data_IF_475676807704
#
_entry.id   IF_475676807704
#
_cell.length_a   1.000
_cell.length_b   1.000
_cell.length_c   1.000
_cell.angle_alpha   90.00
_cell.angle_beta   90.00
_cell.angle_gamma   90.00
#
_symmetry.space_group_name_H-M   'P 1'
#
loop_
_entity.id
_entity.type
_entity.pdbx_description
1 polymer ?
#
# COMPACT_ATOMS: atom_id res chain seq x y z
N UNK A 1 -10.13 -4.93 6.05
CA UNK A 1 -10.42 -5.86 5.11
C UNK A 1 -11.76 -6.36 5.44
N UNK A 2 -12.52 -6.26 6.33
CA UNK A 2 -14.08 -6.53 6.92
C UNK A 2 -15.05 -5.28 5.51
N UNK A 3 -14.68 -4.39 5.46
CA UNK A 3 -15.16 -3.15 5.07
C UNK A 3 -15.09 -3.31 3.11
N UNK A 4 -13.75 -3.40 2.76
CA UNK A 4 -13.48 -4.52 1.39
C UNK A 4 -14.76 -5.48 1.19
N UNK A 5 -14.56 -6.74 2.17
CA UNK A 5 -16.01 -7.64 1.64
C UNK A 5 -17.23 -6.97 1.35
N UNK A 6 -17.52 -6.07 2.67
CA UNK A 6 -18.72 -5.79 2.51
C UNK A 6 -18.85 -5.01 1.41
N UNK A 7 -18.14 -3.74 0.78
CA UNK A 7 -18.43 -2.99 -0.43
C UNK A 7 -18.44 -4.01 -1.90
N UNK A 8 -17.40 -5.70 -1.89
CA UNK A 8 -17.64 -6.40 -3.01
C UNK A 8 -18.87 -7.13 -2.68
N UNK A 9 -19.27 -7.78 -1.69
CA UNK A 9 -20.19 -8.01 -1.17
C UNK A 9 -21.68 -7.12 -2.06
N UNK A 10 -21.61 -5.97 -2.21
CA UNK A 10 -22.74 -5.06 -2.70
C UNK A 10 -22.83 -5.05 -4.48
N UNK A 11 -21.64 -5.30 -5.00
CA UNK A 11 -21.89 -6.24 -6.24
C UNK A 11 -22.63 -7.00 -7.05
N UNK A 12 -23.02 -8.45 -6.46
CA UNK A 12 -24.20 -8.55 -6.72
C UNK A 12 -25.63 -8.33 -6.56
N UNK A 13 -26.09 -7.43 -5.34
CA UNK A 13 -26.89 -6.97 -5.21
C UNK A 13 -27.13 -6.10 -6.45
N UNK A 14 -26.14 -5.10 -6.69
CA UNK A 14 -26.43 -3.96 -7.74
C UNK A 14 -26.83 -4.67 -9.02
N UNK A 15 -25.69 -5.60 -9.64
CA UNK A 15 -26.14 -6.29 -10.94
C UNK A 15 -27.99 -7.07 -10.83
N UNK A 16 -27.67 -7.10 -9.85
CA UNK A 16 -29.05 -8.11 -9.34
C UNK A 16 -30.11 -6.66 -9.78
N UNK A 17 -30.38 -5.88 -9.35
CA UNK A 17 -31.17 -4.85 -9.20
C UNK A 17 -31.19 -4.20 -10.65
N UNK A 18 -29.74 -4.01 -11.25
CA UNK A 18 -29.96 -3.76 -12.68
C UNK A 18 -30.27 -4.76 -13.58
N UNK A 19 -30.58 -5.65 -13.50
CA UNK A 19 -31.24 -6.97 -14.15
C UNK A 19 -32.43 -6.89 -14.04
N UNK A 20 -33.06 -6.71 -12.56
CA UNK A 20 -34.63 -6.61 -12.73
C UNK A 20 -35.16 -5.15 -13.22
N UNK A 21 -34.58 -4.31 -13.21
CA UNK A 21 -35.00 -3.15 -14.03
C UNK A 21 -34.88 -3.05 -15.11
N UNK A 22 -33.49 -4.09 -16.05
CA UNK A 22 -34.01 -4.31 -17.44
C UNK A 22 -35.11 -5.23 -18.02
N UNK A 23 -35.14 -6.29 -17.19
CA UNK A 23 -36.63 -7.21 -17.11
C UNK A 23 -37.48 -6.80 -17.16
N UNK A 24 -37.91 -5.60 -16.26
CA UNK A 24 -39.24 -4.56 -16.19
C UNK A 24 -39.34 -3.61 -17.41
N UNK A 25 -37.92 -3.07 -17.94
CA UNK A 25 -38.50 -2.35 -19.30
C UNK A 25 -38.94 -3.28 -20.15
N UNK A 26 -38.32 -4.62 -20.58
CA UNK A 26 -38.75 -5.70 -21.47
C UNK A 26 -40.18 -5.77 -21.24
N UNK A 27 -40.57 -6.15 -20.08
CA UNK A 27 -42.11 -6.47 -20.05
C UNK A 27 -43.18 -5.22 -20.26
N UNK A 28 -42.47 -4.11 -20.06
CA UNK A 28 -43.32 -2.71 -20.49
C UNK A 28 -43.99 -3.03 -22.00
N UNK A 29 -45.10 -3.82 -22.15
CA UNK A 29 -45.47 -3.68 -23.55
C UNK A 29 -45.63 -2.70 -24.51
N UNK A 30 -45.04 -2.71 -25.47
CA UNK A 30 -44.85 -2.00 -26.42
C UNK A 30 -45.94 -0.66 -27.18
N UNK A 31 -46.66 -1.83 -26.89
CA UNK A 31 -48.93 -0.59 -27.09
C UNK A 31 -49.13 0.45 -25.73
N UNK A 32 -48.90 0.02 -24.66
CA UNK A 32 -49.13 0.73 -23.18
C UNK A 32 -48.52 2.29 -23.40
N UNK A 33 -47.76 2.51 -23.47
CA UNK A 33 -47.32 4.00 -23.89
C UNK A 33 -46.42 4.35 -24.67
N UNK A 34 -47.29 4.56 -25.58
CA UNK A 34 -46.77 5.55 -27.11
C UNK A 34 -45.47 6.55 -26.57
N UNK A 35 -46.21 7.44 -25.56
CA UNK A 35 -45.42 8.71 -24.95
C UNK A 35 -44.29 8.68 -24.38
N UNK A 36 -44.22 7.81 -23.98
CA UNK A 36 -42.62 6.98 -22.84
C UNK A 36 -41.83 6.00 -23.73
N UNK A 37 -41.89 5.35 -24.68
CA UNK A 37 -40.80 5.14 -25.87
C UNK A 37 -39.28 6.06 -25.77
N UNK A 38 -39.46 6.83 -25.75
CA UNK A 38 -37.86 7.42 -26.05
C UNK A 38 -37.23 7.32 -24.72
N UNK A 39 -38.02 7.58 -23.40
CA UNK A 39 -37.88 7.73 -22.23
C UNK A 39 -37.29 6.03 -21.69
N UNK A 40 -38.06 4.98 -21.99
CA UNK A 40 -37.59 3.83 -22.21
C UNK A 40 -35.59 3.81 -22.26
N UNK A 41 -36.29 4.00 -23.52
CA UNK A 41 -35.06 3.49 -24.06
C UNK A 41 -33.79 4.04 -23.90
N UNK A 42 -33.71 5.79 -23.56
CA UNK A 42 -33.20 6.27 -22.21
C UNK A 42 -32.63 5.49 -21.49
N UNK A 43 -33.47 4.84 -20.69
CA UNK A 43 -33.44 4.20 -19.30
C UNK A 43 -32.48 2.93 -19.64
N UNK A 44 -33.20 2.37 -20.61
CA UNK A 44 -32.03 1.29 -20.62
C UNK A 44 -30.61 1.65 -21.07
N UNK A 45 -29.86 2.58 -22.18
CA UNK A 45 -28.83 3.08 -22.34
C UNK A 45 -28.45 3.11 -21.11
N UNK A 46 -28.90 3.63 -20.09
CA UNK A 46 -28.40 4.15 -18.72
C UNK A 46 -28.18 2.91 -17.92
N UNK A 47 -29.03 1.74 -17.74
CA UNK A 47 -29.05 0.72 -17.28
C UNK A 47 -27.56 -0.14 -18.16
N UNK A 48 -27.75 -0.40 -19.26
CA UNK A 48 -26.71 -0.68 -20.09
C UNK A 48 -24.94 0.02 -19.81
N UNK A 49 -25.22 1.10 -19.55
CA UNK A 49 -23.50 2.40 -18.72
C UNK A 49 -23.16 1.68 -18.10
N UNK A 50 -24.31 1.58 -16.88
CA UNK A 50 -23.92 1.41 -15.45
C UNK A 50 -23.78 -0.34 -15.35
N UNK A 51 -24.32 -1.06 -16.18
CA UNK A 51 -24.10 -2.58 -15.92
C UNK A 51 -22.48 -2.62 -16.31
N UNK A 52 -22.43 -1.68 -17.89
CA UNK A 52 -20.62 -2.02 -17.90
C UNK A 52 -19.87 -1.30 -17.67
N UNK A 53 -20.20 -0.11 -16.08
CA UNK A 53 -19.83 0.65 -15.74
C UNK A 53 -19.14 -0.56 -13.89
N UNK A 54 -19.93 -0.96 -13.81
CA UNK A 54 -20.01 -2.00 -12.62
C UNK A 54 -19.07 -3.27 -12.93
N UNK A 55 -19.40 -3.57 -14.29
CA UNK A 55 -18.40 -5.11 -14.73
C UNK A 55 -17.46 -4.67 -14.78
N UNK A 56 -16.70 -3.48 -15.48
CA UNK A 56 -14.99 -3.25 -15.46
C UNK A 56 -14.27 -2.14 -14.58
N UNK A 57 -15.43 -1.65 -13.69
CA UNK A 57 -14.68 -0.81 -12.55
C UNK A 57 -14.51 -1.31 -11.07
N UNK A 58 -15.47 -2.29 -10.77
CA UNK A 58 -15.61 -2.94 -9.79
C UNK A 58 -14.22 -4.12 -9.73
N UNK A 59 -13.69 -4.81 -10.63
CA UNK A 59 -12.63 -5.83 -10.84
C UNK A 59 -11.16 -5.12 -11.28
N UNK A 60 -11.24 -3.54 -11.65
CA UNK A 60 -9.88 -2.79 -11.60
C UNK A 60 -9.87 -1.87 -10.04
N UNK A 61 -10.87 -1.64 -9.61
CA UNK A 61 -10.78 -1.25 -8.19
C UNK A 61 -10.43 -2.04 -7.35
N UNK A 62 -10.74 -3.64 -7.13
CA UNK A 62 -10.71 -4.47 -6.15
C UNK A 62 -9.08 -4.86 -6.28
N UNK A 63 -8.34 -5.08 -8.01
CA UNK A 63 -7.30 -5.59 -8.10
C UNK A 63 -6.27 -4.39 -7.86
N UNK A 64 -6.83 -3.18 -7.16
CA UNK A 64 -5.90 -2.00 -7.31
C UNK A 64 -5.69 -1.76 -5.77
N UNK A 65 -6.85 -2.19 -4.82
CA UNK A 65 -7.02 -2.24 -3.60
C UNK A 65 -6.22 -2.96 -3.37
N UNK A 66 -6.62 -4.50 -3.48
CA UNK A 66 -5.04 -5.83 -3.68
C UNK A 66 -3.83 -5.65 -3.51
N UNK A 67 -3.52 -4.75 -4.87
CA UNK A 67 -1.74 -4.50 -4.61
C UNK A 67 -1.61 -3.09 -4.00
N UNK A 68 -2.14 -2.41 -3.59
CA UNK A 68 -1.90 -1.39 -2.92
C UNK A 68 -1.49 -2.18 -1.27
N UNK A 69 -2.63 -2.94 -1.22
CA UNK A 69 -2.74 -3.93 0.17
C UNK A 69 -1.60 -4.59 0.96
N UNK A 70 -1.28 -5.23 -0.50
CA UNK A 70 0.11 -6.35 -0.52
C UNK A 70 1.39 -5.07 -0.21
N UNK A 71 1.27 -3.90 -0.62
CA UNK A 71 2.87 -3.86 -0.58
C UNK A 71 2.75 -2.98 0.72
N UNK A 72 2.06 -2.73 1.00
CA UNK A 72 1.55 -2.21 2.41
C UNK A 72 2.13 -3.16 3.52
N UNK A 73 1.63 -4.48 3.29
CA UNK A 73 1.55 -5.75 3.76
C UNK A 73 3.49 -5.81 4.05
N UNK A 74 3.93 -5.42 2.53
CA UNK A 74 5.64 -5.74 2.67
C UNK A 74 6.24 -4.45 3.30
N UNK A 75 6.13 -3.63 3.71
CA UNK A 75 6.13 -2.28 4.04
C UNK A 75 6.26 -2.53 5.75
N UNK A 76 4.52 -3.11 6.09
CA UNK A 76 4.85 -3.65 7.37
C UNK A 76 5.90 -4.60 8.03
N UNK A 77 5.48 -5.44 7.16
CA UNK A 77 6.94 -6.73 7.28
C UNK A 77 8.77 -5.99 7.59
N UNK A 78 8.97 -4.84 6.33
CA UNK A 78 10.30 -4.17 6.31
C UNK A 78 9.98 -3.32 7.93
N UNK A 79 9.29 -2.83 8.74
CA UNK A 79 8.96 -1.82 9.38
C UNK A 79 9.84 -2.96 10.61
N UNK A 80 8.71 -4.06 11.21
CA UNK A 80 9.03 -5.30 12.30
C UNK A 80 10.32 -5.40 11.95
N UNK A 81 10.82 -5.69 10.81
CA UNK A 81 12.58 -6.31 10.85
C UNK A 81 12.96 -4.87 11.09
N UNK A 82 12.76 -3.99 10.44
CA UNK A 82 14.02 -3.02 11.33
C UNK A 82 13.84 -2.21 12.95
N UNK A 83 12.47 -2.38 13.17
CA UNK A 83 12.21 -2.42 14.87
C UNK A 83 12.73 -3.32 15.94
N UNK A 84 12.63 -4.59 15.39
CA UNK A 84 13.11 -6.41 15.62
C UNK A 84 14.54 -5.60 16.27
N UNK A 85 15.18 -5.57 14.91
CA UNK A 85 16.81 -5.24 14.46
C UNK A 85 17.21 -4.03 15.39
N UNK A 86 16.44 -3.15 15.73
CA UNK A 86 16.75 -1.84 16.95
C UNK A 86 17.11 -2.87 18.41
N UNK A 87 15.95 -3.86 18.27
CA UNK A 87 15.63 -4.27 20.12
C UNK A 87 16.55 -5.29 20.09
N UNK A 88 16.54 -5.69 19.38
CA UNK A 88 18.32 -7.40 19.38
C UNK A 88 18.98 -6.66 19.35
N UNK A 89 19.85 -5.47 18.67
CA UNK A 89 20.92 -4.64 18.55
C UNK A 89 20.89 -4.02 20.31
N UNK A 90 19.97 -3.49 20.75
CA UNK A 90 19.86 -3.00 21.96
C UNK A 90 20.47 -3.91 23.36
N UNK A 91 20.11 -4.98 22.97
CA UNK A 91 20.41 -6.30 23.84
C UNK A 91 21.57 -6.66 24.02
N UNK A 92 22.24 -6.79 22.95
CA UNK A 92 23.30 -7.30 22.66
C UNK A 92 24.79 -6.46 23.80
N UNK A 93 24.91 -7.52 24.16
CA UNK A 93 26.32 -7.07 25.67
C UNK A 93 27.88 -7.48 25.18
N UNK A 94 27.29 -8.14 24.41
CA UNK A 94 28.56 -8.62 24.08
C UNK A 94 29.51 -8.00 23.08
N UNK A 95 30.88 -7.56 22.57
CA UNK A 95 31.85 -7.27 21.95
C UNK A 95 31.37 -8.26 20.51
N UNK A 96 31.49 -9.20 19.95
CA UNK A 96 31.57 -10.05 19.39
C UNK A 96 30.46 -10.65 18.80
N UNK A 97 29.11 -9.92 19.45
CA UNK A 97 27.54 -10.11 19.24
C UNK A 97 27.37 -8.87 18.13
N UNK A 98 28.04 -7.54 18.85
CA UNK A 98 27.71 -6.81 18.44
C UNK A 98 28.00 -6.59 17.25
N UNK A 99 29.40 -6.86 16.65
CA UNK A 99 30.53 -6.91 15.70
C UNK A 99 29.92 -7.83 14.31
N UNK A 100 29.74 -8.73 14.86
CA UNK A 100 28.59 -10.07 13.87
C UNK A 100 27.21 -9.45 13.42
N UNK A 101 26.60 -9.00 14.43
CA UNK A 101 25.16 -7.89 14.00
C UNK A 101 25.53 -6.82 12.98
N UNK A 102 26.64 -5.84 13.51
CA UNK A 102 26.77 -4.17 12.75
C UNK A 102 26.94 -5.18 10.97
N UNK A 103 27.94 -6.53 10.69
CA UNK A 103 28.56 -6.98 9.71
C UNK A 103 27.42 -7.32 8.79
N UNK A 104 26.18 -7.88 9.36
CA UNK A 104 25.15 -8.29 8.51
C UNK A 104 23.81 -7.77 8.39
N UNK A 105 23.82 -6.87 8.83
CA UNK A 105 22.68 -6.14 9.07
C UNK A 105 22.21 -5.23 8.36
N UNK A 106 23.45 -4.81 7.47
CA UNK A 106 23.26 -3.12 6.53
C UNK A 106 22.83 -4.07 5.38
N UNK A 107 23.19 -5.51 4.88
CA UNK A 107 22.66 -6.13 3.68
C UNK A 107 21.79 -6.84 3.93
N UNK A 108 21.31 -7.37 4.82
CA UNK A 108 19.79 -7.82 5.13
C UNK A 108 18.94 -6.47 4.66
N UNK A 109 18.90 -5.29 5.47
CA UNK A 109 18.17 -4.09 5.36
C UNK A 109 18.03 -3.49 4.05
N UNK A 110 19.08 -3.65 3.49
CA UNK A 110 19.40 -3.07 2.20
C UNK A 110 18.08 -3.98 0.87
N UNK A 111 18.19 -5.40 1.29
CA UNK A 111 17.20 -6.35 0.34
C UNK A 111 16.20 -5.94 0.52
N UNK A 112 15.53 -5.67 1.88
CA UNK A 112 14.34 -5.72 2.33
C UNK A 112 13.96 -4.06 1.52
N UNK A 113 14.92 -3.09 1.80
CA UNK A 113 14.09 -1.80 0.74
C UNK A 113 14.51 -1.97 -0.61
N UNK A 114 15.02 -2.83 -0.93
CA UNK A 114 14.88 -3.07 -2.40
C UNK A 114 13.75 -4.05 -3.04
N UNK A 115 13.14 -4.52 -2.16
CA UNK A 115 12.11 -5.54 -2.19
C UNK A 115 10.83 -4.06 -2.00
N UNK A 116 10.67 -3.78 -1.18
CA UNK A 116 9.82 -2.78 -0.88
C UNK A 116 9.75 -1.37 -2.32
N UNK A 117 10.93 -1.07 -2.36
CA UNK A 117 11.16 0.12 -3.26
C UNK A 117 10.71 -0.45 -4.98
N UNK A 118 11.21 -1.35 -5.44
CA UNK A 118 10.89 -1.86 -6.71
C UNK A 118 9.31 -2.33 -6.36
N UNK A 119 8.30 -2.83 -5.53
CA UNK A 119 6.97 -2.82 -5.35
C UNK A 119 6.23 -1.62 -5.71
N UNK A 120 6.59 -0.72 -4.98
CA UNK A 120 6.44 0.54 -4.73
C UNK A 120 6.15 1.54 -5.77
N UNK A 121 7.12 1.10 -6.67
CA UNK A 121 7.49 1.57 -8.55
C UNK A 121 6.53 1.28 -9.26
N UNK A 122 6.53 0.16 -8.70
CA UNK A 122 5.51 -1.11 -9.68
C UNK A 122 3.86 -0.56 -9.72
N UNK A 123 3.68 0.11 -8.77
CA UNK A 123 2.07 0.26 -8.47
C UNK A 123 1.59 1.37 -9.70
N UNK A 124 0.32 0.93 -9.80
CA UNK A 124 -0.34 1.92 -10.51
C UNK A 124 -0.35 3.28 -9.69
N UNK A 125 -0.23 4.56 -10.60
CA UNK A 125 0.12 5.86 -10.24
C UNK A 125 -2.05 6.64 -10.05
N UNK A 126 -2.11 6.53 -8.79
CA UNK A 126 -3.24 7.53 -8.30
C UNK A 126 -3.35 8.55 -8.29
N UNK A 127 -2.42 8.87 -7.87
CA UNK A 127 -2.41 10.25 -6.99
C UNK A 127 -0.46 11.25 -7.61
N UNK A 128 0.00 11.78 -7.99
CA UNK A 128 1.24 12.64 -8.26
C UNK A 128 2.01 12.86 -7.23
N UNK A 129 0.89 13.61 -5.87
CA UNK A 129 1.32 14.15 -4.87
C UNK A 129 1.60 13.15 -3.74
N UNK A 130 0.74 12.17 -3.98
CA UNK A 130 0.91 11.14 -2.79
C UNK A 130 2.06 10.13 -3.12
N UNK A 131 2.22 10.41 -4.52
CA UNK A 131 3.61 9.31 -4.94
C UNK A 131 4.76 10.13 -4.70
N UNK A 132 4.83 11.32 -4.75
CA UNK A 132 5.94 12.30 -4.29
C UNK A 132 5.88 11.90 -2.86
N UNK A 133 5.56 12.04 -2.25
CA UNK A 133 5.07 12.11 -0.60
C UNK A 133 6.07 10.47 -0.31
N UNK A 134 5.53 9.41 -0.95
CA UNK A 134 5.82 8.27 -0.92
C UNK A 134 7.88 7.78 -1.30
N UNK A 135 7.27 8.68 -2.55
CA UNK A 135 9.42 8.72 -2.86
C UNK A 135 10.00 9.44 -1.91
N UNK A 136 9.73 10.57 -1.52
CA UNK A 136 10.50 11.46 -0.59
C UNK A 136 10.69 10.27 0.82
N UNK A 137 9.71 9.75 1.08
CA UNK A 137 9.79 8.71 2.30
C UNK A 137 11.33 7.53 1.94
N UNK A 138 10.83 6.74 1.16
CA UNK A 138 11.78 5.79 0.31
C UNK A 138 13.32 6.47 0.18
N UNK A 139 13.31 7.53 -0.13
CA UNK A 139 14.69 8.34 -0.04
C UNK A 139 15.26 8.48 1.30
N UNK A 140 14.34 8.80 1.63
CA UNK A 140 14.93 9.06 3.72
C UNK A 140 15.71 7.78 4.00
N UNK A 141 14.64 6.86 3.78
CA UNK A 141 15.08 5.15 3.82
C UNK A 141 16.25 5.14 3.38
N UNK A 142 16.95 5.15 2.23
CA UNK A 142 17.74 4.84 1.66
C UNK A 142 18.79 5.44 2.01
N UNK A 143 19.41 6.94 2.51
CA UNK A 143 19.80 7.96 3.32
C UNK A 143 20.34 7.33 4.73
N UNK A 144 18.95 6.40 5.11
CA UNK A 144 19.28 6.22 6.79
C UNK A 144 20.50 4.52 6.46
N UNK A 145 19.86 4.54 5.51
CA UNK A 145 20.74 2.54 5.00
C UNK A 145 21.90 3.14 4.45
N UNK A 146 22.10 3.91 3.52
CA UNK A 146 24.04 4.38 3.17
C UNK A 146 24.53 4.75 4.68
N UNK A 147 24.18 5.34 5.78
CA UNK A 147 24.29 6.00 7.04
C UNK A 147 24.72 4.26 7.66
N UNK A 148 23.58 3.19 7.75
CA UNK A 148 23.99 2.76 8.26
C UNK A 148 25.42 1.39 7.68
N UNK A 149 25.20 1.49 6.53
CA UNK A 149 26.48 0.89 5.81
C UNK A 149 27.86 1.34 6.33
N UNK A 150 27.79 2.73 6.73
CA UNK A 150 29.33 3.41 6.77
C UNK A 150 29.25 3.78 8.69
N UNK A 151 28.57 2.85 9.34
CA UNK A 151 28.52 2.51 10.70
C UNK A 151 30.35 1.95 10.85
N UNK A 152 31.20 2.19 10.72
CA UNK A 152 32.72 1.20 11.01
C UNK A 152 32.89 1.69 12.64
N UNK A 153 33.54 0.51 12.80
CA UNK A 153 34.47 0.71 14.52
C UNK A 153 35.93 0.54 13.69
N UNK A 154 36.36 1.64 14.19
CA UNK A 154 38.03 1.76 13.59
C UNK A 154 39.53 1.01 14.63
N UNK A 155 39.08 0.90 15.53
CA UNK A 155 39.54 -0.29 16.23
C UNK A 155 38.63 -1.43 17.20
N UNK A 156 39.62 -2.62 17.24
CA UNK A 156 39.00 -3.46 18.54
C UNK A 156 38.62 -3.01 19.37
N UNK A 157 38.58 -1.89 19.97
CA UNK A 157 38.45 -1.15 21.35
C UNK A 157 36.78 -1.57 21.92
N UNK A 158 36.37 -1.93 22.98
CA UNK A 158 34.78 -2.44 23.42
C UNK A 158 34.09 -0.96 23.68
N UNK A 159 34.90 0.27 23.08
CA UNK A 159 34.43 2.02 23.63
C UNK A 159 33.98 1.74 22.27
N UNK A 160 34.35 1.61 21.21
CA UNK A 160 34.66 1.84 19.66
C UNK A 160 33.75 1.32 18.97
N UNK A 161 33.25 -0.20 19.32
CA UNK A 161 32.42 -1.19 19.42
C UNK A 161 30.94 -0.46 19.77
N UNK A 162 30.78 -0.13 20.85
CA UNK A 162 29.98 0.49 21.48
C UNK A 162 28.98 1.72 21.03
N UNK A 163 30.11 2.85 20.62
CA UNK A 163 30.17 4.00 20.26
C UNK A 163 29.21 4.07 18.55
N UNK A 164 29.63 2.48 17.79
CA UNK A 164 29.39 1.79 16.44
C UNK A 164 27.45 1.73 16.32
N UNK A 165 27.44 0.69 17.85
CA UNK A 165 26.24 -0.19 18.01
C UNK A 165 24.70 1.65 18.82
N UNK A 166 25.53 2.43 18.72
CA UNK A 166 24.46 3.57 19.27
C UNK A 166 24.14 4.02 18.24
N UNK A 167 25.15 4.37 17.20
CA UNK A 167 25.40 4.73 16.03
C UNK A 167 24.07 4.28 15.15
N UNK A 168 24.16 2.71 14.85
CA UNK A 168 23.53 1.94 14.08
C UNK A 168 22.07 2.37 14.55
N UNK A 169 21.97 1.66 16.03
CA UNK A 169 20.68 1.31 16.83
C UNK A 169 19.68 3.02 16.25
N UNK A 170 20.66 4.30 16.41
CA UNK A 170 19.51 4.93 15.88
C UNK A 170 18.79 5.09 14.31
N UNK A 171 20.06 4.42 13.81
CA UNK A 171 19.82 4.84 12.52
C UNK A 171 18.62 3.65 12.16
N UNK A 172 18.76 2.56 12.49
CA UNK A 172 17.70 1.50 13.26
C UNK A 172 16.12 2.05 13.18
N UNK A 173 16.36 3.19 14.25
CA UNK A 173 15.13 3.55 15.10
C UNK A 173 14.33 4.24 13.71
N UNK A 174 15.42 5.60 13.30
CA UNK A 174 15.05 6.01 12.23
C UNK A 174 14.34 5.21 10.77
N UNK A 175 14.65 4.27 10.19
CA UNK A 175 14.31 3.65 9.32
C UNK A 175 13.00 3.00 9.68
N UNK A 176 12.76 2.45 10.73
CA UNK A 176 11.76 1.74 11.55
C UNK A 176 10.51 3.03 11.36
N UNK A 177 10.54 4.18 12.20
CA UNK A 177 9.68 5.75 11.49
C UNK A 177 9.40 5.72 10.26
N UNK A 178 10.27 5.50 9.40
CA UNK A 178 10.05 5.99 7.80
C UNK A 178 9.39 5.40 7.73
N UNK A 179 9.14 3.75 8.16
CA UNK A 179 8.28 2.44 6.78
C UNK A 179 7.20 2.33 7.80
N UNK A 180 6.92 2.85 9.24
CA UNK A 180 5.83 3.22 9.88
C UNK A 180 4.97 4.30 9.12
N UNK A 181 5.85 5.35 8.61
CA UNK A 181 5.26 6.94 8.17
C UNK A 181 4.66 6.47 6.19
N UNK A 182 5.82 5.43 6.34
CA UNK A 182 5.31 4.86 4.89
C UNK A 182 3.68 3.85 4.40
N UNK A 183 3.73 3.32 5.78
CA UNK A 183 2.25 2.08 6.16
C UNK A 183 1.58 2.86 6.14
N UNK A 184 1.57 4.32 6.84
CA UNK A 184 0.36 5.03 7.18
C UNK A 184 -0.04 6.00 5.90
N UNK A 185 0.72 6.34 4.72
CA UNK A 185 0.41 6.97 4.00
C UNK A 185 -0.22 5.92 2.88
N UNK A 186 0.53 4.86 2.48
CA UNK A 186 -0.57 3.75 1.55
C UNK A 186 -1.45 3.40 2.23
N UNK A 187 -1.80 3.20 3.60
CA UNK A 187 -3.41 3.57 4.53
C UNK A 187 -3.91 4.14 3.89
N UNK A 188 -3.70 5.61 3.84
CA UNK A 188 -4.45 6.79 3.46
C UNK A 188 -4.88 6.53 2.06
N UNK A 189 -3.21 6.34 1.14
CA UNK A 189 -4.29 5.78 0.01
C UNK A 189 -5.48 4.75 -0.61
N UNK A 190 -5.23 3.41 0.22
CA UNK A 190 -6.36 2.47 0.25
C UNK A 190 -7.55 2.98 0.53
N UNK A 191 -7.47 4.09 1.67
CA UNK A 191 -8.72 4.32 2.02
C UNK A 191 -9.36 4.98 0.73
N UNK A 192 -8.37 6.22 0.23
CA UNK A 192 -9.27 7.18 -0.97
C UNK A 192 -9.18 6.48 -2.02
N UNK A 193 -8.69 5.35 -2.28
CA UNK A 193 -8.86 4.46 -3.83
C UNK A 193 -10.65 3.87 -3.18
N UNK A 194 -11.03 3.43 -1.56
CA UNK A 194 -12.21 2.74 -1.83
C UNK A 194 -12.71 3.74 -1.60
N UNK A 195 -13.19 4.93 -1.34
CA UNK A 195 -13.97 5.71 -0.99
C UNK A 195 -14.47 6.94 -1.93
N UNK A 196 -14.01 6.46 -3.29
CA UNK A 196 -13.67 7.27 -4.71
C UNK A 196 -12.83 8.77 -4.07
N UNK A 197 -12.47 8.95 -3.16
CA UNK A 197 -12.07 10.34 -3.16
C UNK A 197 -10.95 11.06 -3.87
N UNK A 198 -11.24 11.63 -4.86
CA UNK A 198 -11.19 12.93 -5.19
C UNK A 198 -10.13 13.34 -6.35
N UNK A 199 -10.34 12.80 -7.16
CA UNK A 199 -9.70 13.49 -8.86
C UNK A 199 -10.41 15.43 -8.56
N UNK A 200 -9.73 15.84 -7.90
CA UNK A 200 -10.19 17.45 -8.62
C UNK A 200 -8.63 17.83 -9.25
#
# INVERSE_FOLDING_TARGET
MTEIKEALALVPTVLNTIKAIKEACNTLDAGVLPNNRKKLKDLEEIVVRLESQVKSGFPSLANLVILYSDVASDVREAWILADKNWELLGTAKKRDQIADFLTRLPGDMERTYMNVHKRIIGLPEVDSNELGTVMRILEEIRKYLDRLKQVEFNDESESSIFAAKDKAKNLLHEISSQYLSLEGTLSKLIKRILHGGGHK
#
